data_IF_077113544513
#
_entry.id   IF_077113544513
#
_cell.length_a   1.000
_cell.length_b   1.000
_cell.length_c   1.000
_cell.angle_alpha   90.00
_cell.angle_beta   90.00
_cell.angle_gamma   90.00
#
_symmetry.space_group_name_H-M   'P 1'
#
loop_
_entity.id
_entity.type
_entity.pdbx_description
1 polymer ?
#
# COMPACT_ATOMS: atom_id res chain seq x y z
N UNK A 1 -0.62 0.80 -16.90
CA UNK A 1 -0.54 -0.50 -16.12
C UNK A 1 -0.16 -0.80 -15.08
N UNK A 2 1.27 -1.05 -15.30
CA UNK A 2 1.68 -1.49 -14.91
C UNK A 2 2.48 -0.99 -12.97
N UNK A 3 2.14 0.34 -13.36
CA UNK A 3 2.65 0.99 -11.70
C UNK A 3 1.49 0.43 -10.82
N UNK A 4 -0.46 -0.09 -11.59
CA UNK A 4 -1.32 -0.27 -10.71
C UNK A 4 -1.27 -1.76 -10.63
N UNK A 5 -0.86 -2.53 -11.53
CA UNK A 5 -0.09 -3.93 -10.87
C UNK A 5 0.39 -4.42 -9.60
N UNK A 6 1.46 -3.32 -9.88
CA UNK A 6 2.62 -3.14 -9.27
C UNK A 6 2.25 -3.00 -7.91
N UNK A 7 1.06 -1.57 -7.31
CA UNK A 7 0.55 -1.57 -6.39
C UNK A 7 -0.17 -2.53 -5.83
N UNK A 8 -1.04 -3.43 -6.44
CA UNK A 8 -1.45 -4.28 -6.52
C UNK A 8 -0.98 -5.72 -5.87
N UNK A 9 -0.06 -5.83 -6.50
CA UNK A 9 1.07 -7.09 -6.08
C UNK A 9 1.47 -6.59 -4.93
N UNK A 10 1.25 -4.76 -4.46
CA UNK A 10 2.32 -4.60 -3.10
C UNK A 10 1.37 -4.89 -1.50
N UNK A 11 0.28 -4.82 -1.97
CA UNK A 11 -1.05 -4.77 -1.53
C UNK A 11 -1.18 -6.37 -1.01
N UNK A 12 -1.13 -7.25 -1.54
CA UNK A 12 -1.48 -8.37 -1.69
C UNK A 12 0.14 -9.18 -0.71
N UNK A 13 1.48 -8.45 -1.16
CA UNK A 13 2.72 -9.21 -0.15
C UNK A 13 2.87 -8.49 0.78
N UNK A 14 1.96 -7.23 1.36
CA UNK A 14 2.44 -6.44 2.79
C UNK A 14 1.71 -7.62 3.98
N UNK A 15 0.02 -8.47 3.13
CA UNK A 15 0.04 -9.12 4.46
C UNK A 15 0.80 -10.11 4.60
N UNK A 16 1.52 -10.58 4.16
CA UNK A 16 2.56 -11.69 4.51
C UNK A 16 4.14 -11.01 5.26
N UNK A 17 4.03 -9.33 4.99
CA UNK A 17 5.35 -9.01 5.33
C UNK A 17 5.12 -7.68 5.45
N UNK A 18 4.31 -7.26 6.57
CA UNK A 18 3.81 -6.03 7.20
C UNK A 18 4.66 -5.07 7.70
N UNK A 19 5.90 -4.44 6.79
CA UNK A 19 6.55 -3.80 7.29
C UNK A 19 7.49 -3.18 5.80
N UNK A 20 7.53 -1.94 5.89
CA UNK A 20 7.45 -1.20 4.91
C UNK A 20 9.33 -1.75 4.19
N UNK A 21 10.16 -1.73 5.20
CA UNK A 21 11.48 -2.20 4.89
C UNK A 21 12.00 -3.69 4.30
N UNK A 22 10.63 -4.32 5.20
CA UNK A 22 10.92 -5.83 4.90
C UNK A 22 10.01 -6.46 3.12
N UNK A 23 9.33 -5.58 3.22
CA UNK A 23 8.70 -5.04 1.82
C UNK A 23 9.25 -4.69 0.65
N UNK A 24 10.40 -3.49 0.80
CA UNK A 24 11.31 -3.09 -0.27
C UNK A 24 11.91 -4.22 -0.61
N UNK A 25 12.74 -4.66 0.68
CA UNK A 25 13.64 -5.46 0.40
C UNK A 25 13.50 -7.14 -0.50
N UNK A 26 12.00 -7.48 -0.33
CA UNK A 26 11.23 -8.49 -1.49
C UNK A 26 11.00 -7.85 -2.64
N UNK A 27 10.16 -6.85 -2.78
CA UNK A 27 9.48 -6.34 -4.04
C UNK A 27 10.50 -5.47 -4.81
N UNK A 28 11.27 -4.49 -4.36
CA UNK A 28 12.09 -3.65 -5.19
C UNK A 28 12.91 -4.27 -6.07
N UNK A 29 13.96 -5.19 -5.53
CA UNK A 29 14.81 -5.95 -6.82
C UNK A 29 14.00 -6.10 -7.48
N UNK A 30 12.53 -6.94 -7.60
CA UNK A 30 11.99 -7.34 -8.52
C UNK A 30 11.33 -6.41 -9.41
N UNK A 31 10.71 -5.51 -8.91
CA UNK A 31 9.96 -4.53 -9.58
C UNK A 31 10.40 -3.39 -10.16
N UNK A 32 12.04 -3.00 -9.78
CA UNK A 32 12.62 -1.43 -9.90
C UNK A 32 13.04 -1.80 -11.36
N UNK A 33 13.78 -3.30 -11.79
CA UNK A 33 14.40 -3.67 -13.10
C UNK A 33 13.37 -4.03 -14.41
N UNK A 34 11.96 -4.73 -13.67
CA UNK A 34 10.93 -4.79 -14.27
C UNK A 34 10.47 -3.60 -14.80
N UNK A 35 10.23 -2.28 -14.35
CA UNK A 35 10.05 -0.93 -14.71
C UNK A 35 10.84 -0.54 -15.49
N UNK A 36 12.08 -0.59 -14.98
CA UNK A 36 13.14 0.21 -16.00
C UNK A 36 13.15 -0.34 -17.29
N UNK A 37 12.58 -1.68 -17.50
CA UNK A 37 12.70 -2.55 -18.42
C UNK A 37 11.38 -2.45 -19.60
N UNK A 38 10.54 -1.95 -19.02
CA UNK A 38 9.05 -1.42 -19.50
C UNK A 38 9.11 0.30 -19.81
N UNK A 39 10.39 0.66 -19.62
CA UNK A 39 10.00 2.33 -19.90
C UNK A 39 9.46 3.43 -18.62
N UNK A 40 9.34 2.26 -17.56
CA UNK A 40 8.61 3.59 -16.13
C UNK A 40 9.84 3.59 -15.23
N UNK A 41 9.31 5.11 -15.35
CA UNK A 41 10.59 6.29 -14.26
C UNK A 41 10.51 4.92 -12.93
N UNK A 42 11.65 5.03 -12.11
CA UNK A 42 12.14 4.17 -11.15
C UNK A 42 11.44 4.66 -10.15
N UNK A 43 10.83 6.23 -9.98
CA UNK A 43 10.08 6.75 -8.84
C UNK A 43 9.01 6.51 -8.73
N UNK A 44 8.15 5.68 -10.08
CA UNK A 44 6.39 5.74 -10.60
C UNK A 44 6.71 4.16 -9.83
N UNK A 45 7.54 3.45 -10.00
CA UNK A 45 7.25 1.60 -9.73
C UNK A 45 7.79 1.74 -8.05
N UNK A 46 8.81 2.86 -7.34
CA UNK A 46 8.82 3.10 -5.98
C UNK A 46 7.66 3.20 -4.99
N UNK A 47 6.99 4.28 -5.58
CA UNK A 47 5.61 4.87 -5.35
C UNK A 47 4.60 3.65 -5.17
N UNK A 48 4.39 2.93 -6.30
CA UNK A 48 3.43 1.73 -6.46
C UNK A 48 3.90 1.20 -5.26
N UNK A 49 5.11 0.42 -4.61
CA UNK A 49 5.04 -0.52 -3.77
C UNK A 49 4.93 0.39 -2.74
N UNK A 50 5.05 1.39 -2.64
CA UNK A 50 4.49 1.95 -1.02
C UNK A 50 3.36 2.26 -0.59
N UNK A 51 2.78 2.66 -1.63
CA UNK A 51 1.65 2.88 -1.71
C UNK A 51 0.20 1.28 -1.38
N UNK A 52 1.00 0.24 -2.37
CA UNK A 52 0.32 -0.94 -1.85
C UNK A 52 1.19 -1.26 -0.68
N UNK A 53 1.66 -1.41 0.09
CA UNK A 53 2.19 -1.39 1.90
C UNK A 53 1.37 -0.09 2.61
N UNK A 54 1.20 1.12 2.20
CA UNK A 54 -0.04 1.68 3.08
C UNK A 54 -1.12 1.45 2.81
N UNK A 55 -1.52 0.90 1.71
CA UNK A 55 -2.88 0.46 1.48
C UNK A 55 -3.70 -0.65 2.11
N UNK A 56 -2.90 -1.78 2.26
CA UNK A 56 -3.68 -2.79 3.04
C UNK A 56 -2.89 -2.72 5.12
N UNK A 57 -1.80 -2.03 4.98
CA UNK A 57 -2.34 -1.46 6.38
C UNK A 57 -3.82 -0.78 6.90
N UNK A 58 -4.13 0.01 5.57
CA UNK A 58 -5.56 0.45 6.63
C UNK A 58 -5.81 -0.63 7.06
N UNK A 59 -6.16 -2.16 7.05
CA UNK A 59 -7.38 -2.91 7.90
C UNK A 59 -6.09 -3.49 8.79
N UNK A 60 -4.92 -3.15 8.96
CA UNK A 60 -4.28 -3.46 10.02
C UNK A 60 -3.93 -2.24 10.45
N UNK A 61 -4.57 -1.70 12.25
CA UNK A 61 -4.59 -0.62 12.97
C UNK A 61 -2.86 -0.69 13.86
N UNK A 62 -2.71 -0.92 13.48
CA UNK A 62 -1.03 -0.92 14.48
C UNK A 62 -0.62 0.59 14.91
N UNK A 63 -0.73 1.24 13.13
CA UNK A 63 -0.14 2.80 13.08
C UNK A 63 -1.45 3.62 14.30
N UNK A 64 -2.22 2.71 14.33
CA UNK A 64 -3.67 3.81 14.93
C UNK A 64 -3.71 3.02 16.71
N UNK A 65 -2.96 1.97 17.05
CA UNK A 65 -2.86 1.90 18.94
C UNK A 65 -2.60 2.97 19.92
N UNK A 66 -1.67 3.87 19.34
CA UNK A 66 -1.31 4.84 20.33
C UNK A 66 -2.40 5.91 20.71
N UNK A 67 -2.60 5.83 19.54
CA UNK A 67 -3.96 7.02 19.46
C UNK A 67 -5.15 7.14 19.95
N UNK A 68 -5.36 5.40 19.39
CA UNK A 68 -6.61 4.64 20.24
C UNK A 68 -6.41 4.33 21.66
N UNK A 69 -5.57 4.36 22.30
CA UNK A 69 -5.37 4.61 23.96
C UNK A 69 -5.31 5.58 24.19
N UNK A 70 -5.02 6.57 23.73
CA UNK A 70 -5.15 8.13 24.35
C UNK A 70 -6.51 8.37 24.29
N UNK A 71 -7.59 7.94 22.84
CA UNK A 71 -9.20 8.23 23.23
C UNK A 71 -10.20 7.13 23.78
N UNK A 72 -9.27 6.12 24.54
CA UNK A 72 -10.05 5.38 25.32
C UNK A 72 -10.58 4.60 24.64
N UNK A 73 -10.03 4.17 23.01
CA UNK A 73 -10.91 3.18 21.60
C UNK A 73 -10.56 2.10 22.07
N UNK A 74 -11.56 0.94 21.51
CA UNK A 74 -10.40 -0.17 20.91
C UNK A 74 -10.29 -0.07 19.62
N UNK A 75 -9.50 -0.92 18.95
CA UNK A 75 -9.20 -1.42 17.27
C UNK A 75 -10.28 -1.63 16.73
N UNK A 76 -11.25 -2.88 17.49
CA UNK A 76 -12.65 -3.02 16.82
C UNK A 76 -13.62 -1.76 16.57
N UNK A 77 -13.19 -0.48 17.46
CA UNK A 77 -14.51 1.11 17.74
C UNK A 77 -14.03 1.50 15.90
N UNK A 78 -12.94 1.26 15.26
CA UNK A 78 -12.74 1.99 14.06
C UNK A 78 -12.16 1.31 12.81
N UNK A 79 -12.17 -0.20 12.70
CA UNK A 79 -12.24 -1.38 11.84
C UNK A 79 -13.28 -1.15 10.80
N UNK A 80 -14.58 -0.37 11.18
CA UNK A 80 -15.21 -0.01 9.86
C UNK A 80 -15.30 1.19 9.29
N UNK A 81 -14.71 2.17 9.63
CA UNK A 81 -13.80 3.46 8.97
C UNK A 81 -12.60 3.04 8.50
N UNK A 82 -11.88 1.76 8.78
CA UNK A 82 -10.67 1.16 7.95
C UNK A 82 -11.04 0.17 6.62
N UNK A 83 -12.14 -0.28 6.48
CA UNK A 83 -12.30 -1.24 5.71
C UNK A 83 -12.95 0.19 4.49
N UNK A 84 -13.65 0.95 5.07
CA UNK A 84 -14.13 1.55 3.74
C UNK A 84 -13.38 2.37 3.27
N UNK A 85 -12.21 3.35 3.81
CA UNK A 85 -10.88 3.94 3.14
C UNK A 85 -10.18 2.78 3.03
N UNK A 86 -9.98 1.25 3.56
CA UNK A 86 -9.32 0.70 2.35
C UNK A 86 -10.10 0.65 0.55
N UNK A 87 -11.35 0.68 0.40
CA UNK A 87 -11.78 0.52 -0.35
C UNK A 87 -11.91 1.67 -1.34
N UNK A 88 -11.94 3.04 -0.76
CA UNK A 88 -11.79 4.33 -1.03
C UNK A 88 -10.65 4.52 -1.74
N UNK A 89 -9.50 4.23 -0.91
CA UNK A 89 -8.00 4.37 -0.97
C UNK A 89 -7.53 3.75 -2.47
N UNK A 90 -8.45 2.33 -2.65
CA UNK A 90 -8.01 1.41 -3.49
C UNK A 90 -8.21 2.03 -5.17
N UNK A 91 -9.79 2.41 -4.78
CA UNK A 91 -10.29 3.13 -6.30
C UNK A 91 -9.56 4.26 -6.39
N UNK A 92 -9.44 5.08 -6.00
CA UNK A 92 -8.21 6.37 -6.34
C UNK A 92 -7.25 6.25 -6.40
N UNK A 93 -6.38 5.38 -5.64
CA UNK A 93 -4.72 5.01 -6.11
C UNK A 93 -4.91 4.04 -7.80
N UNK A 94 -5.52 3.33 -7.90
CA UNK A 94 -5.53 2.47 -8.92
C UNK A 94 -6.46 3.27 -10.37
N UNK A 95 -7.22 4.46 -10.20
CA UNK A 95 -7.33 5.50 -11.05
C UNK A 95 -6.47 6.36 -11.48
N UNK A 96 -5.90 6.56 -10.18
CA UNK A 96 -4.71 7.78 -10.39
C UNK A 96 -3.12 6.92 -11.09
N UNK A 97 -3.05 5.77 -10.58
CA UNK A 97 -1.84 4.64 -11.50
C UNK A 97 -2.51 4.07 -12.94
N UNK A 98 -3.79 4.39 -13.69
CA UNK A 98 -4.05 4.35 -14.57
C UNK A 98 -4.37 5.35 -15.83
N UNK A 99 -4.95 6.68 -14.91
CA UNK A 99 -5.14 7.73 -15.96
C UNK A 99 -4.11 8.83 -16.06
N UNK A 100 -3.29 8.89 -14.64
CA UNK A 100 -2.74 9.90 -14.36
C UNK A 100 -0.61 10.18 -14.28
N UNK A 101 -0.58 8.56 -14.23
CA UNK A 101 0.94 7.81 -14.41
C UNK A 101 1.27 7.28 -15.25
#
# INVERSE_FOLDING_TARGET
TFPMLSFLSAGIVNVFVPSGGGQWAVQAPIMLPAGVQLGVDPSVTGMAIAYGDAWTNLIQPFWALPALAIAKLNAKDIMGYCLIDLFVVALIVVLGFLFLV
#
